data_IF_711218784680
#
_entry.id   IF_711218784680
#
_cell.length_a   1.000
_cell.length_b   1.000
_cell.length_c   1.000
_cell.angle_alpha   90.00
_cell.angle_beta   90.00
_cell.angle_gamma   90.00
#
_symmetry.space_group_name_H-M   'P 1'
#
loop_
_entity.id
_entity.type
_entity.pdbx_description
1 polymer ?
#
# COMPACT_ATOMS: atom_id res chain seq x y z
N UNK A 1 -12.19 -14.95 -22.96
CA UNK A 1 -11.08 -14.67 -22.14
C UNK A 1 -10.33 -13.28 -22.20
N UNK A 2 -10.34 -12.61 -21.25
CA UNK A 2 -10.60 -10.86 -21.44
C UNK A 2 -8.63 -11.21 -21.15
N UNK A 3 -8.14 -10.21 -22.33
CA UNK A 3 -6.50 -10.51 -22.18
C UNK A 3 -5.65 -9.30 -20.65
N UNK A 4 -5.02 -9.66 -20.00
CA UNK A 4 -4.32 -8.87 -19.53
C UNK A 4 -4.36 -7.48 -20.07
N UNK A 5 -3.30 -7.54 -21.51
CA UNK A 5 -3.12 -6.15 -22.18
C UNK A 5 -4.82 -5.69 -22.02
N UNK A 6 -6.20 -6.22 -22.19
CA UNK A 6 -7.16 -5.20 -23.06
C UNK A 6 -7.72 -4.98 -21.35
N UNK A 7 -7.62 -5.44 -20.38
CA UNK A 7 -7.91 -4.74 -18.95
C UNK A 7 -6.99 -3.48 -18.71
N UNK A 8 -5.46 -4.03 -18.73
CA UNK A 8 -4.96 -2.62 -18.89
C UNK A 8 -5.28 -1.57 -19.69
N UNK A 9 -5.50 -1.65 -20.69
CA UNK A 9 -6.66 -0.68 -21.62
C UNK A 9 -8.10 -0.15 -21.67
N UNK A 10 -9.25 -1.17 -20.75
CA UNK A 10 -9.84 -0.76 -20.31
C UNK A 10 -9.77 0.07 -18.64
N UNK A 11 -9.10 -0.06 -18.43
CA UNK A 11 -8.52 1.20 -17.05
C UNK A 11 -8.27 2.75 -17.86
N UNK A 12 -7.38 2.51 -19.09
CA UNK A 12 -7.08 3.42 -19.77
C UNK A 12 -8.05 4.19 -20.70
N UNK A 13 -9.43 4.81 -20.41
CA UNK A 13 -10.04 6.07 -20.73
C UNK A 13 -10.69 6.84 -20.01
N UNK A 14 -10.72 6.75 -19.37
CA UNK A 14 -11.19 7.41 -18.24
C UNK A 14 -10.05 7.83 -16.78
N UNK A 15 -9.20 7.43 -16.74
CA UNK A 15 -7.92 7.07 -16.13
C UNK A 15 -6.53 7.61 -16.38
N UNK A 16 -6.35 8.25 -17.90
CA UNK A 16 -5.05 8.45 -18.03
C UNK A 16 -4.47 9.27 -17.67
N UNK A 17 -3.55 9.10 -16.53
CA UNK A 17 -2.84 10.47 -16.12
C UNK A 17 -2.79 10.95 -14.88
N UNK A 18 -4.21 10.39 -14.09
CA UNK A 18 -4.42 10.79 -13.19
C UNK A 18 -3.34 10.64 -11.74
N UNK A 19 -2.30 11.39 -10.85
CA UNK A 19 -1.87 11.21 -9.73
C UNK A 19 -2.22 10.02 -8.99
N UNK A 20 -3.44 10.14 -8.92
CA UNK A 20 -4.09 9.20 -7.66
C UNK A 20 -4.19 7.35 -8.89
N UNK A 21 -4.13 7.21 -9.62
CA UNK A 21 -3.76 6.58 -10.72
C UNK A 21 -2.99 5.78 -11.12
N UNK A 22 -1.62 6.75 -10.79
CA UNK A 22 -0.08 6.00 -10.80
C UNK A 22 0.02 5.99 -9.61
N UNK A 23 -0.24 6.52 -8.35
CA UNK A 23 0.04 6.10 -6.93
C UNK A 23 -0.75 4.37 -6.88
N UNK A 24 -2.23 4.04 -7.75
CA UNK A 24 -2.99 3.10 -7.28
C UNK A 24 -2.35 2.20 -7.51
N UNK A 25 -1.97 2.16 -8.94
CA UNK A 25 -0.60 1.15 -9.57
C UNK A 25 0.10 0.72 -8.88
N UNK A 26 1.17 1.26 -8.02
CA UNK A 26 2.37 0.51 -6.70
C UNK A 26 1.50 -0.63 -5.95
N UNK A 27 0.18 -0.51 -5.83
CA UNK A 27 -0.06 -2.13 -5.11
C UNK A 27 -0.81 -2.84 -5.85
N UNK A 28 -1.49 -2.56 -6.87
CA UNK A 28 -2.28 -3.41 -7.57
C UNK A 28 -2.11 -4.28 -9.31
N UNK A 29 -1.07 -3.29 -9.36
CA UNK A 29 0.23 -4.00 -10.28
C UNK A 29 1.47 -4.95 -9.85
N UNK A 30 1.61 -5.06 -8.82
CA UNK A 30 2.17 -6.07 -7.98
C UNK A 30 1.88 -7.41 -8.26
N UNK A 31 3.05 -8.50 -8.56
CA UNK A 31 3.05 -9.61 -7.91
C UNK A 31 3.37 -10.09 -6.58
N UNK A 32 2.20 -10.25 -5.24
CA UNK A 32 2.09 -10.41 -4.28
C UNK A 32 3.16 -11.61 -3.66
N UNK A 33 2.77 -12.68 -4.50
CA UNK A 33 3.28 -14.09 -4.37
C UNK A 33 4.54 -14.15 -4.92
N UNK A 34 5.32 -13.03 -5.43
CA UNK A 34 6.85 -12.57 -5.97
C UNK A 34 7.30 -12.01 -4.76
N UNK A 35 6.60 -10.64 -4.46
CA UNK A 35 7.49 -9.64 -4.00
C UNK A 35 7.33 -10.08 -2.24
N UNK A 36 6.54 -10.85 -2.05
CA UNK A 36 6.01 -11.00 -0.64
C UNK A 36 6.45 -12.71 -0.26
N UNK A 37 7.41 -13.24 -1.45
CA UNK A 37 7.39 -14.62 -0.88
C UNK A 37 8.23 -15.34 -0.11
N UNK A 38 9.27 -14.64 0.50
CA UNK A 38 9.98 -15.21 1.92
C UNK A 38 9.36 -14.74 2.84
N UNK A 39 8.16 -13.85 2.90
CA UNK A 39 7.38 -13.76 4.10
C UNK A 39 6.07 -14.63 4.01
N UNK A 40 5.37 -14.88 2.88
CA UNK A 40 4.30 -15.87 2.89
C UNK A 40 5.25 -17.51 3.24
N UNK A 41 6.29 -17.54 2.70
CA UNK A 41 6.79 -19.04 3.06
C UNK A 41 6.78 -19.00 4.50
N UNK A 42 7.16 -17.95 5.63
CA UNK A 42 6.55 -17.97 7.04
C UNK A 42 5.49 -18.25 7.38
N UNK A 43 4.24 -18.31 6.61
CA UNK A 43 3.03 -18.89 7.14
C UNK A 43 2.62 -20.34 6.41
N UNK A 44 1.56 -20.62 7.20
CA UNK A 44 0.81 -22.25 7.07
C UNK A 44 0.67 -21.93 5.57
N UNK A 45 1.21 -23.33 4.51
CA UNK A 45 0.67 -23.32 2.85
C UNK A 45 -0.76 -23.74 2.89
N UNK A 46 -1.65 -23.82 3.62
CA UNK A 46 -3.07 -23.74 3.16
C UNK A 46 -3.34 -22.70 3.73
N UNK A 47 -3.37 -21.83 3.50
CA UNK A 47 -3.67 -20.30 4.24
C UNK A 47 -2.98 -18.88 3.04
N UNK A 48 -2.36 -19.09 2.37
CA UNK A 48 -1.62 -18.12 1.48
C UNK A 48 -2.60 -17.22 1.11
N UNK A 49 -3.83 -17.35 0.54
CA UNK A 49 -4.80 -16.37 -0.32
C UNK A 49 -5.33 -15.54 0.64
N UNK A 50 -5.23 -15.63 1.90
CA UNK A 50 -5.84 -14.95 3.02
C UNK A 50 -4.72 -14.01 3.54
N UNK A 51 -3.57 -14.81 3.56
CA UNK A 51 -2.29 -13.71 3.81
C UNK A 51 -2.14 -12.27 2.60
N UNK A 52 -1.63 -13.26 1.63
CA UNK A 52 -1.88 -11.97 0.05
C UNK A 52 -3.00 -10.63 0.21
N UNK A 53 -3.75 -11.37 0.81
CA UNK A 53 -5.43 -9.98 0.44
C UNK A 53 -5.10 -9.33 1.85
N UNK A 54 -4.28 -10.06 2.83
CA UNK A 54 -4.16 -8.83 4.10
C UNK A 54 -3.03 -8.11 3.59
N UNK A 55 -1.80 -8.57 2.44
CA UNK A 55 -1.29 -7.89 1.75
C UNK A 55 -1.38 -6.84 1.24
N UNK A 56 -2.11 -7.17 0.76
CA UNK A 56 -3.28 -6.39 -0.13
C UNK A 56 -3.77 -4.98 -0.02
N UNK A 57 -4.44 -5.55 0.95
CA UNK A 57 -4.75 -4.24 1.88
C UNK A 57 -4.16 -3.54 2.95
N UNK A 58 -2.85 -4.13 3.09
CA UNK A 58 -1.42 -3.03 3.72
C UNK A 58 -1.05 -2.40 2.76
N UNK A 59 -1.14 -2.49 1.60
CA UNK A 59 -0.44 -1.55 0.63
C UNK A 59 -1.40 -0.30 0.18
N UNK A 60 -2.46 -1.14 0.28
CA UNK A 60 -3.76 0.03 0.21
C UNK A 60 -3.20 1.11 0.82
N UNK A 61 -3.67 0.46 1.96
CA UNK A 61 -3.60 1.57 3.37
C UNK A 61 -2.45 2.00 3.63
N UNK A 62 -1.45 1.54 3.52
CA UNK A 62 0.10 2.53 3.40
C UNK A 62 0.09 3.62 2.43
N UNK A 63 -0.19 3.12 1.21
CA UNK A 63 0.02 4.61 0.08
C UNK A 63 -1.20 5.27 0.61
N UNK A 64 -2.02 5.11 0.72
CA UNK A 64 -2.90 6.18 0.82
C UNK A 64 -2.60 6.87 2.38
N UNK A 65 -1.69 6.09 3.77
CA UNK A 65 -1.23 7.17 4.30
C UNK A 65 0.37 8.61 3.98
N UNK A 66 0.61 7.32 3.37
CA UNK A 66 1.96 8.05 3.31
C UNK A 66 1.57 9.12 1.82
N UNK A 67 0.44 8.94 1.09
CA UNK A 67 0.13 10.21 0.28
C UNK A 67 -0.41 11.47 1.28
N UNK A 68 -1.15 11.12 2.39
CA UNK A 68 -1.80 12.26 3.34
C UNK A 68 -0.67 12.59 4.07
N UNK A 69 0.42 12.04 4.42
CA UNK A 69 1.48 12.61 4.84
C UNK A 69 2.83 13.55 4.17
N UNK A 70 2.66 12.74 2.43
CA UNK A 70 3.61 13.59 1.86
C UNK A 70 3.21 14.72 1.18
N UNK A 71 2.00 14.67 0.72
CA UNK A 71 0.99 15.79 -0.25
C UNK A 71 0.99 17.19 0.35
N UNK A 72 0.73 17.98 0.05
CA UNK A 72 0.57 19.09 0.12
C UNK A 72 -1.13 19.09 0.81
N UNK A 73 -1.13 19.85 1.68
CA UNK A 73 -2.54 19.91 2.56
C UNK A 73 -4.03 20.01 1.20
N UNK A 74 -3.49 20.62 0.36
CA UNK A 74 -4.68 21.33 -0.40
C UNK A 74 -5.08 19.97 -1.73
N UNK A 75 -3.98 19.21 -1.74
CA UNK A 75 -4.66 17.89 -2.86
C UNK A 75 -5.15 16.63 -2.49
N UNK A 76 -5.25 16.41 -1.48
CA UNK A 76 -5.60 15.33 -0.44
C UNK A 76 -6.63 14.38 -1.20
N UNK A 77 -7.71 14.80 -0.83
CA UNK A 77 -9.40 14.30 -0.96
C UNK A 77 -9.53 13.20 -2.15
N UNK A 78 -9.49 14.26 -3.29
CA UNK A 78 -9.78 13.69 -4.65
C UNK A 78 -8.99 12.43 -5.01
N UNK A 79 -7.60 12.50 -4.85
CA UNK A 79 -6.51 12.06 -5.31
C UNK A 79 -6.83 10.44 -4.31
N UNK A 80 -7.03 10.50 -2.90
CA UNK A 80 -7.27 9.37 -1.91
C UNK A 80 -8.66 9.06 -2.89
N UNK A 81 -9.73 9.69 -2.96
CA UNK A 81 -10.71 8.85 -3.51
C UNK A 81 -10.44 8.00 -4.70
N UNK A 82 -9.94 8.90 -5.62
CA UNK A 82 -9.36 8.00 -6.44
C UNK A 82 -8.68 6.66 -6.72
N UNK A 83 -7.81 6.28 -5.41
CA UNK A 83 -6.64 5.82 -4.91
C UNK A 83 -7.53 4.21 -4.86
N UNK A 84 -8.79 4.75 -3.98
CA UNK A 84 -9.45 4.06 -3.21
C UNK A 84 -10.34 3.60 -4.52
N UNK A 85 -10.94 4.05 -5.35
CA UNK A 85 -12.12 3.82 -6.31
C UNK A 85 -11.58 2.67 -7.20
N UNK A 86 -9.94 2.94 -7.72
CA UNK A 86 -9.38 2.04 -8.80
C UNK A 86 -8.69 0.72 -8.06
N UNK A 87 -8.19 0.42 -6.66
CA UNK A 87 -8.71 -0.18 -5.86
C UNK A 87 -9.88 -1.49 -5.81
N UNK A 88 -11.07 -0.73 -5.28
CA UNK A 88 -12.53 -1.20 -5.66
C UNK A 88 -12.71 -1.66 -6.80
N UNK A 89 -12.56 -1.14 -8.08
CA UNK A 89 -13.01 -1.62 -9.23
C UNK A 89 -11.88 -2.34 -10.00
N UNK A 90 -10.66 -2.02 -10.42
CA UNK A 90 -9.48 -2.54 -10.79
C UNK A 90 -8.57 -3.37 -10.11
N UNK A 91 -8.32 -3.22 -8.52
CA UNK A 91 -7.18 -3.96 -8.02
C UNK A 91 -7.72 -5.06 -7.46
N UNK A 92 -8.71 -5.12 -7.04
CA UNK A 92 -9.44 -6.40 -6.78
C UNK A 92 -9.70 -7.52 -7.55
N UNK A 93 -10.23 -7.16 -9.28
CA UNK A 93 -10.27 -7.85 -10.10
C UNK A 93 -8.67 -8.59 -10.89
N UNK A 94 -7.61 -7.69 -10.60
CA UNK A 94 -6.53 -8.21 -10.79
C UNK A 94 -5.62 -9.11 -9.81
N UNK A 95 -5.78 -8.57 -8.54
CA UNK A 95 -5.75 -9.80 -7.63
C UNK A 95 -6.11 -10.85 -7.35
N UNK A 96 -7.59 -11.34 -7.99
CA UNK A 96 -8.50 -12.35 -8.07
C UNK A 96 -7.77 -12.95 -9.62
N UNK A 97 -7.33 -12.23 -10.37
CA UNK A 97 -7.43 -12.71 -11.81
C UNK A 97 -5.45 -13.63 -12.05
N UNK A 98 -4.66 -12.52 -11.35
CA UNK A 98 -3.09 -13.02 -11.45
C UNK A 98 -2.54 -13.70 -10.11
N UNK A 99 -3.38 -13.21 -8.59
CA UNK A 99 -3.07 -13.98 -7.51
C UNK A 99 -4.20 -15.57 -7.15
N UNK A 100 -5.08 -15.73 -8.00
CA UNK A 100 -5.91 -16.18 -7.33
C UNK A 100 -7.13 -16.10 -6.26
N UNK A 101 -6.43 -14.35 -5.61
CA UNK A 101 -7.35 -14.61 -4.07
C UNK A 101 -8.74 -13.33 -4.58
N UNK A 102 -9.55 -14.01 -3.70
CA UNK A 102 -10.87 -12.96 -4.01
C UNK A 102 -11.49 -13.01 -2.47
N UNK A 103 -11.27 -11.66 -2.51
CA UNK A 103 -11.37 -10.77 -1.16
C UNK A 103 -12.33 -11.34 -0.50
N UNK A 104 -14.13 -11.48 -0.47
CA UNK A 104 -14.87 -12.03 -0.52
C UNK A 104 -15.06 -13.63 0.02
N UNK A 105 -14.40 -14.42 -0.41
CA UNK A 105 -14.00 -15.85 0.37
C UNK A 105 -12.88 -15.89 0.99
N UNK A 106 -12.14 -15.15 0.96
CA UNK A 106 -10.53 -14.87 2.06
C UNK A 106 -11.62 -14.12 3.39
N UNK A 107 -12.38 -13.45 3.35
CA UNK A 107 -12.58 -12.72 4.30
C UNK A 107 -14.22 -12.67 5.08
N UNK A 108 -14.82 -13.32 4.17
CA UNK A 108 -16.37 -13.70 4.00
C UNK A 108 -17.10 -12.19 4.04
N UNK A 109 -16.54 -10.85 3.66
CA UNK A 109 -16.90 -9.70 3.53
C UNK A 109 -17.04 -9.04 2.29
N UNK A 110 -17.35 -7.97 1.89
CA UNK A 110 -16.81 -6.72 0.36
C UNK A 110 -15.84 -6.49 0.67
N UNK A 111 -14.70 -6.36 -0.03
CA UNK A 111 -13.54 -5.64 0.34
C UNK A 111 -13.98 -4.13 0.74
N UNK A 112 -14.86 -3.66 -0.06
CA UNK A 112 -14.82 -2.44 1.38
C UNK A 112 -15.45 -2.05 2.15
N UNK A 113 -16.22 -3.08 2.89
CA UNK A 113 -16.52 -3.39 4.17
C UNK A 113 -15.05 -3.42 4.93
N UNK A 114 -14.46 -5.03 4.35
CA UNK A 114 -12.93 -5.06 5.45
C UNK A 114 -12.25 -4.11 5.22
N UNK A 115 -12.19 -3.23 3.83
CA UNK A 115 -10.88 -2.39 4.24
C UNK A 115 -11.64 -1.51 5.22
N UNK A 116 -13.02 -0.66 4.76
CA UNK A 116 -13.36 0.46 6.10
C UNK A 116 -13.02 -0.48 8.00
N UNK A 117 -13.14 -1.58 7.95
CA UNK A 117 -12.83 -2.15 9.15
C UNK A 117 -11.59 -2.27 9.56
N UNK A 118 -10.61 -2.11 8.96
CA UNK A 118 -9.11 -2.11 8.95
C UNK A 118 -8.63 -0.84 8.83
N UNK A 119 -9.27 0.07 8.34
CA UNK A 119 -9.05 1.56 8.06
C UNK A 119 -9.48 2.06 9.66
N UNK A 120 -10.25 1.86 10.39
CA UNK A 120 -10.61 2.47 11.50
C UNK A 120 -9.75 2.21 12.22
N UNK A 121 -9.26 0.44 12.50
CA UNK A 121 -8.09 0.30 13.32
C UNK A 121 -6.03 1.04 12.93
N UNK A 122 -6.85 1.17 11.73
CA UNK A 122 -5.49 2.29 11.40
C UNK A 122 -5.23 3.12 11.65
N UNK A 123 -6.17 4.10 11.35
CA UNK A 123 -6.67 5.79 12.22
C UNK A 123 -7.06 5.44 13.59
N UNK A 124 -7.18 4.47 14.73
CA UNK A 124 -6.80 4.79 15.86
C UNK A 124 -5.27 4.45 15.71
N UNK A 125 -4.69 4.11 15.31
CA UNK A 125 -2.89 4.06 15.28
C UNK A 125 -2.22 4.93 15.28
N UNK A 126 -2.98 5.83 14.21
CA UNK A 126 -2.35 7.35 13.82
C UNK A 126 -2.44 8.36 14.87
N UNK A 127 -4.19 8.48 15.60
CA UNK A 127 -4.47 9.79 16.34
C UNK A 127 -4.27 9.29 17.45
N UNK A 128 -3.64 8.06 18.12
CA UNK A 128 -3.43 7.38 19.05
C UNK A 128 -1.70 8.30 19.48
N UNK A 129 -1.30 8.24 18.21
CA UNK A 129 0.02 8.71 18.17
C UNK A 129 0.82 9.90 17.78
N UNK A 130 -0.26 10.55 17.29
CA UNK A 130 -0.21 12.20 16.54
C UNK A 130 0.27 13.07 18.03
N UNK A 131 0.58 12.79 19.29
CA UNK A 131 0.61 13.21 20.23
C UNK A 131 1.84 13.84 20.71
N UNK A 132 3.29 13.04 19.85
CA UNK A 132 4.43 13.25 20.30
C UNK A 132 5.32 14.23 18.59
N UNK A 133 4.24 14.36 17.52
CA UNK A 133 5.17 15.81 16.53
C UNK A 133 5.94 14.46 15.20
N UNK A 134 5.83 13.16 15.49
CA UNK A 134 6.59 12.17 14.50
C UNK A 134 5.10 11.80 14.17
N UNK A 135 5.68 11.21 12.48
CA UNK A 135 4.89 10.24 11.81
C UNK A 135 4.99 8.76 12.64
N UNK A 136 3.63 8.18 12.67
CA UNK A 136 3.45 7.30 13.35
C UNK A 136 4.26 5.87 13.02
N UNK A 137 4.94 5.85 12.22
CA UNK A 137 5.06 4.63 11.53
C UNK A 137 5.44 3.27 11.57
N UNK A 138 5.56 3.15 12.93
CA UNK A 138 6.11 1.84 14.02
C UNK A 138 5.19 1.44 14.61
N UNK A 139 4.19 2.25 14.84
CA UNK A 139 2.31 1.92 15.79
C UNK A 139 2.06 1.47 14.36
N UNK A 140 1.75 2.27 13.42
CA UNK A 140 1.01 1.77 12.06
C UNK A 140 1.76 0.35 11.82
N UNK A 141 2.87 0.45 11.34
CA UNK A 141 3.29 -1.39 11.32
C UNK A 141 3.32 -2.18 12.05
N UNK A 142 3.33 -1.92 13.18
CA UNK A 142 3.10 -3.15 14.63
C UNK A 142 1.70 -3.38 14.09
N UNK A 143 0.27 -2.66 14.07
CA UNK A 143 -0.63 -2.92 13.66
C UNK A 143 -1.09 -3.92 12.47
N UNK A 144 -0.23 -3.51 11.63
CA UNK A 144 -0.62 -4.61 10.21
C UNK A 144 0.31 -5.73 10.57
N UNK A 145 1.34 -5.67 11.24
CA UNK A 145 1.99 -6.77 11.30
C UNK A 145 1.16 -7.66 12.21
N UNK A 146 0.01 -7.01 13.51
CA UNK A 146 -0.84 -8.34 13.76
C UNK A 146 -1.77 -8.75 13.17
N UNK A 147 -2.35 -8.05 12.50
CA UNK A 147 -3.35 -8.53 11.21
C UNK A 147 -2.56 -9.70 10.36
N UNK A 148 -1.45 -9.23 10.06
CA UNK A 148 -1.10 -10.38 8.69
C UNK A 148 -0.06 -11.70 9.38
N UNK A 149 -0.17 -11.37 11.43
CA UNK A 149 0.92 -12.42 11.45
C UNK A 149 -0.56 -13.21 13.10
N UNK A 150 -1.28 -12.50 12.79
CA UNK A 150 -2.51 -13.42 14.04
C UNK A 150 -2.34 -14.90 13.92
N UNK A 151 -2.17 -15.01 15.25
CA UNK A 151 -2.19 -16.97 15.50
C UNK A 151 -0.73 -17.40 15.07
N UNK A 152 0.33 -16.71 14.59
CA UNK A 152 1.83 -17.22 14.67
C UNK A 152 2.87 -16.82 15.43
N UNK A 153 3.56 -17.32 15.81
CA UNK A 153 4.75 -17.27 16.87
C UNK A 153 5.49 -15.88 17.33
N UNK A 154 5.83 -15.27 18.06
CA UNK A 154 6.47 -14.57 18.04
C UNK A 154 7.66 -14.22 17.03
N UNK A 155 8.48 -15.09 16.45
CA UNK A 155 9.89 -14.83 15.47
C UNK A 155 9.47 -14.55 14.19
N UNK A 156 7.67 -15.14 13.79
CA UNK A 156 7.57 -14.64 12.56
C UNK A 156 7.57 -13.01 12.64
N UNK A 157 6.59 -12.55 14.02
CA UNK A 157 6.23 -11.02 13.68
C UNK A 157 7.90 -10.27 13.78
N UNK A 158 8.64 -10.78 13.85
CA UNK A 158 9.66 -10.08 14.01
C UNK A 158 10.24 -9.68 12.72
N UNK A 159 10.10 -11.38 11.97
CA UNK A 159 10.36 -11.71 10.22
C UNK A 159 9.97 -10.54 9.40
N UNK A 160 8.65 -10.48 9.29
CA UNK A 160 7.15 -10.32 9.05
C UNK A 160 7.72 -8.40 9.60
N UNK A 161 7.89 -7.54 10.14
CA UNK A 161 8.75 -6.44 10.86
C UNK A 161 9.34 -6.20 9.48
N UNK A 162 10.58 -6.79 9.68
CA UNK A 162 11.81 -6.50 8.92
C UNK A 162 11.21 -6.23 7.60
N UNK A 163 10.69 -7.01 6.98
CA UNK A 163 10.47 -7.22 5.34
C UNK A 163 9.07 -6.28 5.18
N UNK A 164 8.45 -5.81 6.07
CA UNK A 164 7.30 -4.77 6.00
C UNK A 164 7.78 -3.54 6.12
N UNK A 165 8.73 -3.18 7.35
CA UNK A 165 9.47 -1.82 7.19
C UNK A 165 10.18 -1.56 5.90
N UNK A 166 10.68 -2.41 5.41
CA UNK A 166 11.32 -2.58 3.98
C UNK A 166 10.61 -2.16 2.62
N UNK A 167 9.49 -2.34 2.81
CA UNK A 167 8.35 -2.62 1.67
C UNK A 167 8.23 -0.99 1.87
N UNK A 168 7.74 -0.55 3.34
CA UNK A 168 7.03 0.40 3.54
C UNK A 168 8.23 1.42 3.17
N UNK A 169 9.50 1.60 2.93
CA UNK A 169 10.06 2.74 3.27
C UNK A 169 10.37 2.78 1.72
N UNK A 170 10.14 1.81 0.22
CA UNK A 170 10.40 1.87 -0.96
C UNK A 170 9.35 2.61 -1.31
N UNK A 171 7.76 2.24 -0.87
CA UNK A 171 6.62 3.08 -1.24
C UNK A 171 6.41 4.13 -0.61
N UNK A 172 6.92 4.70 0.01
CA UNK A 172 7.52 5.94 0.68
C UNK A 172 8.14 6.98 -0.47
N UNK A 173 9.25 5.92 -0.78
CA UNK A 173 10.25 6.62 -2.29
C UNK A 173 9.21 6.63 -3.13
N UNK A 174 8.82 5.71 -3.61
CA UNK A 174 8.10 5.75 -4.74
C UNK A 174 6.67 6.82 -4.66
N UNK A 175 5.80 7.25 -3.77
CA UNK A 175 4.55 7.68 -3.42
C UNK A 175 5.36 9.34 -3.68
N UNK A 176 6.32 9.55 -2.92
CA UNK A 176 7.09 10.99 -3.15
C UNK A 176 7.31 11.52 -4.47
N UNK A 177 7.93 10.09 -4.88
CA UNK A 177 8.19 10.53 -6.25
C UNK A 177 6.93 10.93 -7.38
N UNK A 178 6.20 10.39 -7.49
CA UNK A 178 5.45 10.24 -8.02
C UNK A 178 4.01 11.54 -7.87
N UNK A 179 4.49 12.13 -6.55
CA UNK A 179 4.06 13.46 -5.95
C UNK A 179 5.04 14.42 -6.48
N UNK A 180 6.46 14.53 -6.58
CA UNK A 180 6.85 15.54 -7.16
C UNK A 180 6.94 15.94 -8.97
N UNK A 181 6.85 14.78 -9.12
CA UNK A 181 6.61 14.71 -10.17
C UNK A 181 5.37 15.22 -11.22
N UNK A 182 4.17 14.99 -10.49
CA UNK A 182 2.87 15.81 -10.37
C UNK A 182 2.95 17.19 -10.50
N UNK A 183 3.77 17.77 -9.54
CA UNK A 183 3.27 18.83 -8.39
C UNK A 183 4.49 19.82 -9.15
N UNK A 184 6.02 18.95 -9.26
CA UNK A 184 7.36 20.06 -9.60
C UNK A 184 7.46 19.63 -11.02
N UNK A 185 7.01 18.75 -12.17
CA UNK A 185 7.22 19.00 -12.92
C UNK A 185 6.84 19.87 -13.53
N UNK A 186 8.31 20.63 -14.65
CA UNK A 186 8.69 21.92 -14.91
C UNK A 186 8.90 22.99 -14.35
N UNK A 187 9.36 22.92 -13.04
CA UNK A 187 10.04 23.77 -12.39
C UNK A 187 11.42 23.16 -11.93
N UNK A 188 12.90 23.16 -12.19
CA UNK A 188 13.64 22.47 -11.57
C UNK A 188 14.60 24.03 -11.78
N UNK A 189 15.66 24.42 -10.65
CA UNK A 189 15.58 23.01 -9.56
C UNK A 189 16.08 23.35 -8.18
N UNK A 190 15.75 22.04 -7.29
CA UNK A 190 16.34 22.04 -6.09
C UNK A 190 17.28 20.85 -6.27
N UNK A 191 18.60 21.53 -6.11
CA UNK A 191 19.87 20.71 -6.12
C UNK A 191 19.17 19.87 -4.77
N UNK A 192 19.02 18.44 -4.64
CA UNK A 192 19.30 17.93 -3.40
C UNK A 192 20.92 18.03 -2.82
N UNK A 193 20.62 18.32 -2.00
CA UNK A 193 22.40 18.78 -1.13
C UNK A 193 22.74 17.14 -0.77
N UNK A 194 24.06 17.23 -1.28
CA UNK A 194 24.42 15.47 -1.50
C UNK A 194 25.21 15.21 -0.18
N UNK A 195 24.88 16.46 0.98
CA UNK A 195 25.89 17.18 2.55
C UNK A 195 24.44 16.24 3.40
N UNK A 196 23.82 15.70 3.36
CA UNK A 196 22.68 15.05 4.45
C UNK A 196 23.27 14.05 4.32
N UNK A 197 23.60 12.93 3.21
CA UNK A 197 24.00 11.80 3.20
C UNK A 197 25.32 11.18 3.87
N UNK A 198 25.93 12.37 4.28
CA UNK A 198 27.42 12.31 4.73
C UNK A 198 27.40 12.25 6.31
N UNK A 199 26.94 12.65 7.13
CA UNK A 199 26.45 13.02 8.56
C UNK A 199 26.09 11.54 9.02
N UNK A 200 26.02 10.06 8.66
CA UNK A 200 25.77 8.97 9.33
C UNK A 200 26.81 8.09 8.86
N UNK A 201 28.02 8.41 8.34
CA UNK A 201 29.22 7.51 8.34
C UNK A 201 30.13 7.44 9.28
#
# INVERSE_FOLDING_TARGET
MISFTSLLNRGKSKFKNSEGHQIAKLYYLMSYKKHYAELLQLFNPYWPYTKMGELFLYRQWVIQFLYRICAPEQVGEKTLQDILNEGSTIGQRLLKQLEGVDMVYCFGDTYMNTLNQRWSKYEEAVINNHLNDQVPYKAVLDTLIDYITKGYEPHIKTQAFALLSADLLDLQDQVKKIIFDHHYSGKMPFTINANIIKNRA
#
